data_IF_788580134549
#
_entry.id   IF_788580134549
#
_cell.length_a   1.000
_cell.length_b   1.000
_cell.length_c   1.000
_cell.angle_alpha   90.00
_cell.angle_beta   90.00
_cell.angle_gamma   90.00
#
_symmetry.space_group_name_H-M   'P 1'
#
loop_
_entity.id
_entity.type
_entity.pdbx_description
1 polymer ?
#
# COMPACT_ATOMS: atom_id res chain seq x y z
N UNK A 1 -5.22 30.14 60.11
CA UNK A 1 -5.32 30.28 58.57
C UNK A 1 -4.31 29.60 57.98
N UNK A 2 -5.12 27.93 57.03
CA UNK A 2 -4.68 26.80 57.00
C UNK A 2 -4.77 27.21 54.91
N UNK A 3 -3.52 27.01 54.66
CA UNK A 3 -2.89 26.94 53.42
C UNK A 3 -3.45 25.84 52.49
N UNK A 4 -4.32 25.99 51.70
CA UNK A 4 -4.97 25.16 50.62
C UNK A 4 -3.85 24.88 49.68
N UNK A 5 -3.26 24.00 50.11
CA UNK A 5 -2.36 23.26 49.29
C UNK A 5 -3.18 22.42 47.67
N UNK A 6 -3.36 23.35 46.62
CA UNK A 6 -3.62 23.16 45.42
C UNK A 6 -3.24 22.02 44.90
N UNK A 7 -3.61 20.69 44.77
CA UNK A 7 -3.16 19.69 44.01
C UNK A 7 -2.16 19.71 42.59
N UNK A 8 -1.79 19.59 42.00
CA UNK A 8 -1.12 19.71 40.52
C UNK A 8 -2.20 19.15 40.08
N UNK A 9 -2.95 20.15 39.17
CA UNK A 9 -3.43 19.38 37.80
C UNK A 9 -2.67 18.45 37.28
N UNK A 10 -3.32 17.63 37.52
CA UNK A 10 -2.92 16.21 36.71
C UNK A 10 -2.45 16.01 35.27
N UNK A 11 -1.39 16.37 34.57
CA UNK A 11 -0.97 16.84 33.35
C UNK A 11 -1.91 15.68 32.33
N UNK A 12 -2.35 16.53 31.22
CA UNK A 12 -3.08 15.38 30.03
C UNK A 12 -2.53 14.65 30.14
N UNK A 13 -2.64 12.95 30.15
CA UNK A 13 -1.75 11.82 30.19
C UNK A 13 -1.11 11.60 28.93
N UNK A 14 0.05 12.25 28.55
CA UNK A 14 0.77 12.47 27.46
C UNK A 14 1.14 10.85 27.08
N UNK A 15 0.08 10.05 26.87
CA UNK A 15 0.32 8.67 26.30
C UNK A 15 1.20 9.02 25.37
N UNK A 16 2.72 8.63 25.87
CA UNK A 16 3.85 8.38 25.11
C UNK A 16 3.50 6.94 24.31
N UNK A 17 3.40 7.16 22.99
CA UNK A 17 3.08 5.69 21.98
C UNK A 17 4.20 4.88 22.33
N UNK A 18 4.47 3.69 22.73
CA UNK A 18 4.81 2.84 22.48
C UNK A 18 5.44 2.89 20.83
N UNK A 19 7.04 3.17 20.66
CA UNK A 19 7.43 2.88 19.82
C UNK A 19 6.96 1.43 18.35
N UNK A 20 6.22 0.55 19.40
CA UNK A 20 5.92 -0.88 18.70
C UNK A 20 4.53 -0.37 18.41
N UNK A 21 3.96 0.57 18.69
CA UNK A 21 2.49 1.29 18.18
C UNK A 21 2.72 2.09 16.98
N UNK A 22 3.47 2.65 16.85
CA UNK A 22 4.17 3.90 15.56
C UNK A 22 4.95 5.23 16.30
N UNK A 23 4.97 6.45 15.35
CA UNK A 23 5.57 7.28 15.65
C UNK A 23 4.59 8.29 16.21
N UNK A 24 4.78 8.65 17.26
CA UNK A 24 3.64 10.51 17.42
C UNK A 24 4.29 11.47 16.59
N UNK A 25 3.16 12.53 16.58
CA UNK A 25 3.42 13.48 15.65
C UNK A 25 3.28 13.34 13.94
N UNK A 26 2.76 12.17 13.86
CA UNK A 26 2.31 12.03 12.26
C UNK A 26 1.09 11.83 12.25
N UNK A 27 0.67 12.18 10.61
CA UNK A 27 -0.68 11.45 10.26
C UNK A 27 -0.40 9.94 9.98
N UNK A 28 -1.50 9.74 9.96
CA UNK A 28 -1.71 8.44 9.55
C UNK A 28 -3.05 7.72 9.14
N UNK A 29 -3.61 6.74 7.94
CA UNK A 29 -4.59 6.56 7.56
C UNK A 29 -5.02 5.61 7.99
N UNK A 30 -6.65 6.01 8.51
CA UNK A 30 -7.21 5.73 9.02
C UNK A 30 -8.17 4.48 8.17
N UNK A 31 -8.95 4.65 7.36
CA UNK A 31 -9.48 4.32 6.22
C UNK A 31 -9.63 4.73 4.80
N UNK A 32 -9.89 3.79 3.30
CA UNK A 32 -10.45 5.02 2.80
C UNK A 32 -12.03 5.10 2.74
N UNK A 33 -12.30 6.95 2.23
CA UNK A 33 -13.32 7.67 2.70
C UNK A 33 -14.71 6.96 2.38
N UNK A 34 -14.33 6.79 1.25
CA UNK A 34 -15.62 6.07 0.77
C UNK A 34 -15.89 4.71 1.87
N UNK A 35 -15.47 3.95 2.36
CA UNK A 35 -15.73 3.29 3.25
C UNK A 35 -16.25 3.85 4.62
N UNK A 36 -16.87 5.51 5.07
CA UNK A 36 -17.41 5.98 5.78
C UNK A 36 -18.23 6.65 5.90
N UNK A 37 -19.74 6.17 6.09
CA UNK A 37 -20.91 6.71 6.21
C UNK A 37 -21.32 7.15 6.87
N UNK A 38 -22.93 7.33 7.34
CA UNK A 38 -23.67 8.22 7.94
C UNK A 38 -23.26 6.69 8.93
N UNK A 39 -23.15 6.28 9.46
CA UNK A 39 -23.57 5.56 10.54
C UNK A 39 -21.63 5.00 10.99
N UNK A 40 -21.69 4.54 12.37
CA UNK A 40 -20.59 4.90 13.06
C UNK A 40 -19.54 3.93 12.45
N UNK A 41 -18.05 3.86 12.65
CA UNK A 41 -17.52 2.14 12.14
C UNK A 41 -16.39 2.12 13.26
N UNK A 42 -16.12 1.27 13.78
CA UNK A 42 -14.69 1.09 14.36
C UNK A 42 -14.00 1.07 13.34
N UNK A 43 -12.84 1.89 13.65
CA UNK A 43 -11.54 1.61 13.29
C UNK A 43 -10.28 1.75 14.56
N UNK A 44 -9.49 0.74 14.42
CA UNK A 44 -7.97 0.44 15.25
C UNK A 44 -7.22 1.44 14.69
N UNK A 45 -6.39 2.61 15.72
CA UNK A 45 -5.22 2.76 14.76
C UNK A 45 -3.89 2.82 16.77
N UNK A 46 -2.78 2.45 15.94
CA UNK A 46 -1.48 2.74 17.32
C UNK A 46 -2.05 2.66 18.88
N UNK A 47 -3.02 1.40 18.71
CA UNK A 47 -2.95 0.87 20.23
C UNK A 47 -4.85 1.44 20.92
N UNK A 48 -5.67 2.05 20.02
CA UNK A 48 -6.93 2.63 20.17
C UNK A 48 -7.49 2.29 19.33
N UNK A 49 -9.28 2.22 19.93
CA UNK A 49 -10.41 1.81 18.72
C UNK A 49 -10.47 2.98 18.78
N UNK A 50 -11.36 3.87 17.82
CA UNK A 50 -12.09 4.97 17.38
C UNK A 50 -13.45 4.80 16.61
N UNK A 51 -14.56 5.12 17.06
CA UNK A 51 -15.43 5.30 16.16
C UNK A 51 -15.45 6.43 15.09
N UNK A 52 -16.25 6.30 13.54
CA UNK A 52 -15.89 7.16 12.57
C UNK A 52 -17.54 6.99 11.94
N UNK A 53 -17.56 8.31 11.63
CA UNK A 53 -19.12 8.17 10.94
C UNK A 53 -18.72 9.70 10.50
N UNK A 54 -19.54 9.71 8.99
CA UNK A 54 -20.08 11.04 8.50
C UNK A 54 -21.49 11.98 9.28
N UNK A 55 -21.00 12.98 9.36
CA UNK A 55 -22.07 13.72 9.33
C UNK A 55 -23.14 14.55 8.72
N UNK A 56 -24.03 14.86 8.65
CA UNK A 56 -25.03 15.42 7.66
C UNK A 56 -24.71 16.41 6.41
N UNK A 57 -23.59 17.09 7.10
CA UNK A 57 -23.00 17.89 6.25
C UNK A 57 -21.63 17.44 5.39
N UNK A 58 -21.77 16.11 5.59
CA UNK A 58 -20.18 15.28 4.83
C UNK A 58 -18.98 15.37 5.01
N UNK A 59 -19.29 16.01 6.72
CA UNK A 59 -17.61 16.01 7.23
C UNK A 59 -17.56 14.51 7.67
N UNK A 60 -16.19 14.21 8.13
CA UNK A 60 -16.17 12.80 8.66
C UNK A 60 -15.04 13.42 10.62
N UNK A 61 -16.00 12.63 11.17
CA UNK A 61 -15.80 13.08 12.66
C UNK A 61 -15.83 11.77 13.49
N UNK A 62 -15.07 11.59 14.76
CA UNK A 62 -14.99 10.81 15.75
C UNK A 62 -15.78 10.57 17.16
N UNK A 63 -15.94 9.44 17.63
CA UNK A 63 -15.95 9.83 19.54
C UNK A 63 -14.89 10.07 20.37
N UNK A 64 -14.07 10.69 19.81
CA UNK A 64 -12.47 10.88 20.57
C UNK A 64 -12.60 12.37 19.87
N UNK A 65 -12.49 13.46 20.64
CA UNK A 65 -13.43 14.64 20.35
C UNK A 65 -11.72 15.20 20.25
N UNK A 66 -10.79 14.91 20.69
CA UNK A 66 -9.39 15.17 20.57
C UNK A 66 -8.87 14.51 19.54
N UNK A 67 -9.64 13.97 18.47
CA UNK A 67 -8.60 13.01 17.52
C UNK A 67 -8.69 13.85 16.48
N UNK A 68 -7.64 14.69 15.78
CA UNK A 68 -8.16 15.82 14.36
C UNK A 68 -8.10 14.93 13.16
N UNK A 69 -9.00 14.93 12.27
CA UNK A 69 -8.96 14.50 11.48
C UNK A 69 -8.96 14.90 10.01
N UNK A 70 -8.50 14.50 8.74
CA UNK A 70 -8.43 15.00 7.66
C UNK A 70 -9.30 14.04 6.84
N UNK A 71 -9.73 14.67 5.71
CA UNK A 71 -9.91 13.74 3.99
C UNK A 71 -9.12 14.03 3.22
N UNK A 72 -8.30 13.55 2.53
CA UNK A 72 -7.50 13.42 1.74
C UNK A 72 -7.36 12.23 0.87
N UNK A 73 -6.99 12.82 -0.62
CA UNK A 73 -6.66 12.09 -1.56
C UNK A 73 -7.34 10.44 -1.23
N UNK A 74 -8.49 10.53 -1.19
CA UNK A 74 -9.41 9.27 -0.98
C UNK A 74 -9.56 8.53 0.30
N UNK A 75 -8.77 8.78 1.59
CA UNK A 75 -8.55 8.17 2.86
C UNK A 75 -8.93 9.10 3.84
N UNK A 76 -9.64 8.79 4.81
CA UNK A 76 -9.83 9.45 6.49
C UNK A 76 -8.34 9.37 6.87
N UNK A 77 -7.86 10.13 7.13
CA UNK A 77 -6.29 10.59 8.21
C UNK A 77 -7.07 11.14 9.37
N UNK A 78 -5.77 10.34 10.37
CA UNK A 78 -5.67 10.72 11.33
C UNK A 78 -4.00 11.55 11.96
N UNK A 79 -4.21 12.56 12.52
CA UNK A 79 -3.49 13.07 13.31
C UNK A 79 -2.71 12.53 14.67
N UNK A 80 -1.73 11.54 15.10
CA UNK A 80 -1.36 10.78 16.29
C UNK A 80 -0.33 11.79 16.52
N UNK A 81 -0.51 12.51 17.58
CA UNK A 81 0.34 13.75 18.17
C UNK A 81 -0.38 14.71 19.18
N UNK A 82 0.78 15.22 19.60
CA UNK A 82 0.41 16.32 20.44
C UNK A 82 0.38 17.80 19.99
N UNK A 83 -0.49 18.72 19.82
CA UNK A 83 -0.61 20.04 19.25
C UNK A 83 -1.26 20.27 18.19
N UNK A 84 -0.85 21.00 16.97
CA UNK A 84 -1.51 21.42 15.58
C UNK A 84 -0.71 20.88 14.86
N UNK A 85 -1.10 20.09 13.94
CA UNK A 85 -0.83 18.84 13.04
C UNK A 85 -0.16 19.69 11.84
N UNK A 86 0.71 19.47 11.55
CA UNK A 86 1.57 19.64 10.25
C UNK A 86 0.53 19.51 9.22
N UNK A 87 0.75 19.95 7.95
CA UNK A 87 0.00 19.75 6.98
C UNK A 87 -0.22 18.06 6.50
N UNK A 88 -1.37 17.91 6.33
CA UNK A 88 -1.85 16.38 6.08
C UNK A 88 -1.20 16.10 4.89
N UNK A 89 -0.27 15.05 4.77
CA UNK A 89 0.46 14.44 3.75
C UNK A 89 -0.45 14.00 2.25
N UNK A 90 -0.43 14.86 1.46
CA UNK A 90 -1.11 14.02 -0.06
C UNK A 90 -0.54 13.60 -0.77
N UNK A 91 -0.96 12.84 -1.54
CA UNK A 91 0.08 11.71 -2.76
C UNK A 91 0.57 12.80 -3.33
N UNK A 92 1.67 12.49 -3.83
CA UNK A 92 2.67 13.48 -4.48
C UNK A 92 2.13 13.95 -6.13
N UNK A 93 1.58 13.31 -6.69
CA UNK A 93 0.88 13.24 -7.81
C UNK A 93 -0.68 13.23 -8.34
N UNK A 94 -1.49 14.16 -8.59
CA UNK A 94 -2.97 14.14 -9.13
C UNK A 94 -3.36 13.09 -9.94
N UNK A 95 -4.11 12.45 -9.76
CA UNK A 95 -5.11 11.20 -11.04
C UNK A 95 -4.20 11.57 -11.79
N UNK A 96 -4.07 11.16 -12.49
CA UNK A 96 -4.02 11.29 -14.49
C UNK A 96 -5.18 10.69 -14.93
N UNK A 97 -5.68 11.79 -15.67
CA UNK A 97 -7.34 11.60 -16.72
C UNK A 97 -6.93 10.12 -16.94
N UNK A 98 -7.83 9.15 -16.79
CA UNK A 98 -7.96 7.71 -17.57
C UNK A 98 -7.54 6.50 -16.65
N UNK A 99 -6.71 7.15 -15.36
CA UNK A 99 -6.22 6.04 -14.46
C UNK A 99 -7.34 5.52 -13.52
N UNK A 100 -7.60 4.19 -13.85
CA UNK A 100 -8.17 3.19 -13.18
C UNK A 100 -7.33 3.29 -11.33
N UNK A 101 -8.27 3.23 -10.49
CA UNK A 101 -7.74 3.10 -9.38
C UNK A 101 -8.72 2.00 -8.59
N UNK A 102 -7.59 1.28 -8.00
CA UNK A 102 -9.07 0.04 -7.02
C UNK A 102 -7.95 0.06 -5.29
N UNK A 103 -8.97 0.19 -4.63
CA UNK A 103 -8.57 0.69 -3.68
C UNK A 103 -8.63 -0.81 -2.44
N UNK A 104 -7.73 -1.12 -1.46
CA UNK A 104 -8.27 -2.63 -0.47
C UNK A 104 -7.54 -2.47 0.38
N UNK A 105 -8.28 -2.78 1.63
CA UNK A 105 -7.70 -3.32 2.85
C UNK A 105 -6.91 -4.86 3.35
N UNK A 106 -6.02 -4.69 3.63
CA UNK A 106 -5.06 -6.06 4.19
C UNK A 106 -5.63 -6.22 5.76
N UNK A 107 -5.41 -6.96 6.32
CA UNK A 107 -5.14 -7.26 7.41
C UNK A 107 -3.81 -8.58 7.72
N UNK A 108 -2.80 -8.36 8.58
CA UNK A 108 -1.86 -8.46 8.96
C UNK A 108 -1.77 -9.08 10.22
N UNK A 109 -1.56 -10.16 10.78
CA UNK A 109 -1.11 -10.53 12.21
C UNK A 109 0.37 -10.52 12.43
N UNK A 110 0.69 -9.29 12.24
CA UNK A 110 1.96 -8.89 12.56
C UNK A 110 2.15 -7.57 13.12
N UNK A 111 3.09 -7.04 13.54
CA UNK A 111 3.98 -5.83 13.63
C UNK A 111 3.78 -4.98 12.02
N UNK A 112 3.53 -3.69 12.26
CA UNK A 112 3.32 -2.80 10.61
C UNK A 112 5.04 -2.83 10.48
N UNK A 113 5.95 -2.71 11.30
CA UNK A 113 7.15 -2.71 10.77
C UNK A 113 7.57 -3.87 9.96
N UNK A 114 7.67 -4.88 10.40
CA UNK A 114 7.89 -6.18 10.16
C UNK A 114 7.21 -6.49 8.30
N UNK A 115 6.16 -5.83 8.50
CA UNK A 115 5.37 -5.80 7.14
C UNK A 115 5.93 -4.36 6.14
N UNK A 116 6.47 -3.80 6.70
CA UNK A 116 6.97 -2.33 6.00
C UNK A 116 8.24 -3.28 5.35
N UNK A 117 9.15 -3.45 6.55
CA UNK A 117 10.56 -4.38 5.94
C UNK A 117 10.48 -5.03 4.80
N UNK A 118 9.29 -6.10 5.25
CA UNK A 118 8.96 -6.73 4.12
C UNK A 118 8.59 -6.21 2.55
N UNK A 119 7.80 -5.42 2.63
CA UNK A 119 7.43 -4.54 1.21
C UNK A 119 8.80 -3.70 0.70
N UNK A 120 9.87 -3.30 1.47
CA UNK A 120 11.04 -2.61 0.95
C UNK A 120 12.32 -3.19 1.04
N UNK A 121 12.16 -5.14 0.98
CA UNK A 121 12.88 -5.81 0.65
C UNK A 121 12.70 -6.18 -0.52
N UNK A 122 13.70 -6.11 -1.91
CA UNK A 122 13.10 -6.41 -3.27
C UNK A 122 13.77 -8.12 -3.21
N UNK A 123 14.22 -8.41 -2.66
CA UNK A 123 14.85 -9.85 -2.64
C UNK A 123 13.86 -10.89 -2.93
N UNK A 124 13.16 -10.83 -1.35
CA UNK A 124 11.42 -11.75 -1.54
C UNK A 124 11.20 -11.65 -2.61
N UNK A 125 11.12 -10.80 -3.21
CA UNK A 125 10.18 -11.05 -4.44
C UNK A 125 9.84 -11.88 -5.40
N UNK A 126 11.74 -12.69 -5.60
CA UNK A 126 12.06 -13.90 -6.23
C UNK A 126 11.70 -14.66 -5.29
N UNK A 127 11.11 -15.06 -4.28
CA UNK A 127 10.99 -16.19 -3.75
C UNK A 127 9.33 -16.34 -3.13
N UNK A 128 9.38 -15.35 -2.61
CA UNK A 128 8.12 -15.30 -1.78
C UNK A 128 6.70 -15.15 -3.10
N UNK A 129 6.98 -14.42 -3.95
CA UNK A 129 6.12 -13.99 -5.03
C UNK A 129 6.11 -15.05 -6.40
N UNK A 130 6.29 -16.21 -6.75
CA UNK A 130 6.25 -16.97 -7.49
C UNK A 130 5.18 -16.79 -8.46
N UNK A 131 5.43 -17.00 -9.89
CA UNK A 131 4.79 -16.40 -11.02
C UNK A 131 3.95 -14.78 -10.76
N UNK A 132 3.92 -13.96 -9.74
CA UNK A 132 3.09 -13.42 -9.42
C UNK A 132 3.51 -11.68 -10.02
N UNK A 133 4.88 -11.87 -9.41
CA UNK A 133 5.89 -10.53 -9.51
C UNK A 133 6.70 -10.62 -10.84
N UNK A 134 7.15 -9.89 -11.99
CA UNK A 134 7.90 -9.67 -12.86
C UNK A 134 9.54 -10.17 -12.47
N UNK A 135 10.20 -9.49 -10.85
CA UNK A 135 11.66 -10.20 -10.93
C UNK A 135 11.26 -11.67 -10.87
N UNK A 136 10.38 -12.58 -10.11
CA UNK A 136 10.53 -13.88 -10.72
C UNK A 136 10.33 -14.70 -12.15
N UNK A 137 9.79 -13.93 -12.85
CA UNK A 137 10.36 -14.17 -14.40
C UNK A 137 11.55 -13.86 -15.00
N UNK A 138 12.06 -13.00 -14.36
CA UNK A 138 13.33 -12.30 -15.03
C UNK A 138 14.30 -13.79 -14.31
N UNK A 139 14.15 -13.95 -12.69
CA UNK A 139 14.75 -14.88 -12.36
C UNK A 139 15.01 -16.49 -12.76
N UNK A 140 13.93 -16.67 -13.09
CA UNK A 140 13.55 -17.84 -14.40
C UNK A 140 14.27 -18.12 -15.70
N UNK A 141 14.25 -16.85 -16.52
CA UNK A 141 14.37 -16.22 -17.64
C UNK A 141 16.19 -16.34 -17.98
N UNK A 142 17.01 -15.50 -16.54
CA UNK A 142 18.00 -15.37 -16.87
C UNK A 142 19.19 -15.45 -15.61
N UNK A 143 18.53 -16.32 -14.70
CA UNK A 143 19.49 -16.24 -13.44
C UNK A 143 19.29 -15.65 -12.55
N UNK A 144 19.87 -15.37 -11.30
CA UNK A 144 19.91 -14.00 -10.53
C UNK A 144 21.12 -12.87 -10.72
N UNK A 145 20.83 -12.56 -12.22
CA UNK A 145 21.57 -10.84 -12.65
C UNK A 145 21.67 -10.38 -11.42
N UNK A 146 22.30 -9.68 -11.03
CA UNK A 146 23.11 -8.27 -9.97
C UNK A 146 21.49 -7.59 -10.35
N UNK A 147 21.15 -7.11 -9.50
CA UNK A 147 19.48 -6.44 -9.42
C UNK A 147 20.52 -4.58 -9.13
N UNK A 148 20.80 -3.87 -9.74
CA UNK A 148 22.01 -3.03 -9.07
C UNK A 148 20.42 -1.31 -8.76
N UNK A 149 20.79 -1.80 -7.32
CA UNK A 149 20.31 -0.41 -6.55
C UNK A 149 20.66 0.39 -5.69
N UNK A 150 20.14 1.55 -6.17
CA UNK A 150 20.33 2.73 -5.47
C UNK A 150 19.39 3.31 -4.75
N UNK A 151 20.07 3.66 -3.56
CA UNK A 151 19.54 4.23 -2.20
C UNK A 151 19.72 5.54 -1.99
N UNK A 152 18.56 6.48 -1.49
CA UNK A 152 18.80 7.99 -1.26
C UNK A 152 17.95 8.49 -0.26
N UNK A 153 18.48 8.85 0.82
CA UNK A 153 17.44 9.21 2.39
C UNK A 153 17.26 10.88 2.24
N UNK A 154 16.46 11.15 2.96
CA UNK A 154 16.35 12.64 3.01
C UNK A 154 15.43 12.43 4.25
N UNK A 155 15.23 13.71 5.02
CA UNK A 155 14.41 14.36 5.97
C UNK A 155 13.22 13.65 5.90
N UNK A 156 12.66 13.52 4.66
CA UNK A 156 11.24 12.91 4.58
C UNK A 156 11.23 11.49 4.21
N UNK A 157 12.02 10.58 4.15
CA UNK A 157 12.03 9.02 3.87
C UNK A 157 13.30 8.69 3.07
N UNK A 158 12.78 7.51 2.67
CA UNK A 158 13.67 6.86 1.75
C UNK A 158 13.19 6.43 0.10
N UNK A 159 14.22 6.72 -0.48
CA UNK A 159 14.13 6.60 -1.90
C UNK A 159 15.16 5.15 -2.54
N UNK A 160 14.26 4.45 -3.30
CA UNK A 160 15.04 3.03 -3.98
C UNK A 160 14.57 3.03 -5.62
N UNK A 161 15.69 2.85 -6.45
CA UNK A 161 15.70 2.64 -7.95
C UNK A 161 16.31 1.05 -8.13
N UNK A 162 15.49 0.34 -8.32
CA UNK A 162 16.49 -0.77 -8.83
C UNK A 162 15.89 -1.18 -9.97
N UNK A 163 16.98 -1.43 -10.98
CA UNK A 163 17.40 -1.20 -12.51
C UNK A 163 18.05 -3.11 -12.83
N UNK A 164 17.35 -3.50 -13.50
CA UNK A 164 18.13 -4.72 -14.52
C UNK A 164 18.68 -4.45 -15.90
N UNK A 165 19.93 -4.57 -16.35
CA UNK A 165 20.23 -3.79 -17.16
C UNK A 165 19.87 -2.44 -17.27
N UNK A 166 19.49 -2.11 -18.73
CA UNK A 166 18.48 -0.91 -19.07
C UNK A 166 17.55 -0.38 -18.34
N UNK A 167 16.69 -1.35 -18.11
CA UNK A 167 15.08 -1.10 -18.15
C UNK A 167 15.07 -1.13 -16.00
N UNK A 168 14.44 0.53 -15.55
CA UNK A 168 14.41 0.39 -14.47
C UNK A 168 12.79 -0.36 -14.14
N UNK A 169 13.13 -1.51 -12.92
CA UNK A 169 12.22 -2.50 -12.29
C UNK A 169 11.10 -1.36 -11.76
N UNK A 170 11.52 -0.88 -10.96
CA UNK A 170 10.84 -0.39 -9.62
C UNK A 170 11.52 0.95 -9.28
N UNK A 171 10.68 1.75 -8.72
CA UNK A 171 10.87 2.97 -8.31
C UNK A 171 9.85 2.74 -6.56
N UNK A 172 10.69 2.65 -5.49
CA UNK A 172 10.23 2.50 -4.20
C UNK A 172 10.19 4.42 -3.32
N UNK A 173 9.44 4.72 -2.61
CA UNK A 173 9.71 6.20 -1.86
C UNK A 173 8.76 5.23 -0.81
N UNK A 174 9.43 5.81 0.11
CA UNK A 174 8.92 5.35 1.61
C UNK A 174 8.79 6.46 2.44
N UNK A 175 8.20 7.41 2.68
CA UNK A 175 8.02 8.44 3.73
C UNK A 175 7.21 8.34 4.97
N UNK A 176 7.97 8.44 5.92
CA UNK A 176 8.04 8.74 7.31
C UNK A 176 5.64 8.94 7.41
N UNK A 177 5.06 8.53 8.47
CA UNK A 177 5.36 7.08 9.17
C UNK A 177 5.69 5.42 8.25
N UNK A 178 4.49 5.60 7.87
CA UNK A 178 4.37 4.07 7.35
C UNK A 178 3.85 4.45 5.85
N UNK A 179 4.10 5.12 4.84
CA UNK A 179 3.64 5.27 3.38
C UNK A 179 4.88 4.35 2.16
N UNK A 180 4.62 3.56 1.79
CA UNK A 180 5.31 3.21 0.54
C UNK A 180 4.32 3.79 -0.77
N UNK A 181 5.45 4.00 -1.47
CA UNK A 181 4.47 4.19 -2.75
C UNK A 181 5.87 3.42 -3.80
N UNK A 182 5.26 2.50 -4.48
CA UNK A 182 6.15 1.54 -5.77
C UNK A 182 5.75 1.96 -7.14
N UNK A 183 6.48 2.24 -7.63
CA UNK A 183 6.29 2.66 -9.23
C UNK A 183 6.88 1.11 -9.80
N UNK A 184 6.05 0.26 -10.52
CA UNK A 184 6.45 -0.94 -10.94
C UNK A 184 6.48 -0.34 -12.92
N UNK A 185 7.86 -0.75 -13.17
CA UNK A 185 8.40 -0.60 -14.53
C UNK A 185 7.96 0.96 -15.00
N UNK A 186 8.57 2.41 -14.24
CA UNK A 186 8.65 3.59 -14.25
C UNK A 186 8.42 4.11 -15.99
N UNK A 187 9.80 3.28 -16.71
CA UNK A 187 9.97 3.67 -18.14
C UNK A 187 8.67 2.98 -19.28
N UNK A 188 7.53 2.54 -18.53
CA UNK A 188 6.99 1.72 -19.52
C UNK A 188 5.62 2.66 -19.82
N UNK A 189 5.48 2.36 -20.90
CA UNK A 189 3.95 3.22 -21.38
C UNK A 189 2.58 2.81 -20.28
N UNK A 190 2.78 2.24 -19.59
CA UNK A 190 1.79 1.11 -18.63
C UNK A 190 2.65 1.15 -17.33
N UNK A 191 2.84 2.15 -16.57
CA UNK A 191 3.67 1.82 -15.43
C UNK A 191 2.35 1.72 -14.04
N UNK A 192 2.78 0.87 -13.24
CA UNK A 192 1.71 0.07 -12.33
C UNK A 192 1.88 0.91 -11.41
N UNK A 193 1.19 2.03 -10.26
CA UNK A 193 1.59 2.99 -8.94
C UNK A 193 1.03 2.54 -8.17
N UNK A 194 1.44 1.85 -6.81
CA UNK A 194 1.38 1.10 -6.03
C UNK A 194 0.97 1.73 -4.78
N UNK A 195 0.23 2.38 -4.03
CA UNK A 195 0.46 3.11 -2.83
C UNK A 195 0.50 2.45 -1.42
N UNK A 196 1.04 2.42 -0.39
CA UNK A 196 0.84 1.13 0.36
C UNK A 196 0.87 2.16 1.80
N UNK A 197 -0.19 2.06 2.72
CA UNK A 197 -0.05 2.58 4.27
C UNK A 197 0.58 1.35 5.26
N UNK A 198 1.24 1.02 5.57
CA UNK A 198 1.71 -0.16 6.85
C UNK A 198 0.99 1.01 8.44
N UNK A 199 -0.92 0.31 8.45
CA UNK A 199 -0.78 0.77 9.89
C UNK A 199 -1.27 0.29 11.24
N UNK A 200 -0.29 0.69 12.03
CA UNK A 200 -0.46 0.03 13.23
C UNK A 200 -1.81 0.23 14.05
N UNK A 201 -2.50 -1.25 14.01
CA UNK A 201 -3.25 -1.04 15.32
C UNK A 201 -3.18 -1.75 16.32
N UNK A 202 -2.17 -2.73 16.96
CA UNK A 202 -1.58 -2.97 17.77
C UNK A 202 -0.23 -3.08 17.91
N UNK A 203 0.45 -3.85 18.61
CA UNK A 203 2.18 -4.48 18.96
C UNK A 203 1.81 -5.60 17.72
N UNK A 204 1.28 -6.38 17.85
CA UNK A 204 0.68 -7.80 16.76
C UNK A 204 -0.05 -8.12 15.67
N UNK A 205 -0.31 -6.41 15.70
CA UNK A 205 -1.28 -6.44 14.29
C UNK A 205 -1.87 -5.12 13.47
N UNK A 206 -1.37 -5.26 12.21
CA UNK A 206 -1.40 -4.11 11.25
C UNK A 206 -2.22 -4.36 10.56
N UNK A 207 -2.51 -3.33 9.34
CA UNK A 207 -3.42 -3.46 8.51
C UNK A 207 -2.72 -2.51 7.23
N UNK A 208 -2.81 -2.77 6.16
CA UNK A 208 -2.40 -2.38 4.88
C UNK A 208 -3.47 -1.78 4.00
N UNK A 209 -3.43 -0.39 4.15
CA UNK A 209 -4.47 0.27 2.84
C UNK A 209 -3.89 0.61 1.93
N UNK A 210 -4.01 -0.10 0.72
CA UNK A 210 -3.29 -0.06 -0.91
C UNK A 210 -4.22 0.34 -1.53
N UNK A 211 -3.57 1.49 -2.63
CA UNK A 211 -4.19 2.27 -3.27
C UNK A 211 -3.47 1.87 -4.77
N UNK A 212 -4.01 1.25 -5.82
CA UNK A 212 -3.18 0.71 -6.67
C UNK A 212 -3.80 1.44 -8.06
N UNK A 213 -2.92 2.42 -8.72
CA UNK A 213 -3.07 3.30 -9.89
C UNK A 213 -2.58 2.91 -10.78
N UNK A 214 -3.46 2.77 -12.23
CA UNK A 214 -3.01 1.87 -13.15
C UNK A 214 -3.66 2.86 -14.51
N UNK A 215 -3.63 3.19 -15.75
CA UNK A 215 -3.78 3.37 -16.85
C UNK A 215 -4.96 2.18 -17.43
N UNK A 216 -5.93 2.69 -17.67
CA UNK A 216 -7.08 1.80 -18.91
C UNK A 216 -6.14 0.75 -19.61
N UNK A 217 -6.45 -0.01 -19.65
CA UNK A 217 -5.64 -1.13 -20.66
C UNK A 217 -6.40 -1.01 -22.01
N UNK A 218 -5.17 -1.04 -23.06
CA UNK A 218 -5.98 -1.17 -24.44
C UNK A 218 -7.27 -2.30 -24.23
N UNK A 219 -7.03 -3.51 -23.80
CA UNK A 219 -7.92 -4.81 -24.09
C UNK A 219 -9.22 -4.39 -23.39
N UNK A 220 -8.98 -3.72 -22.02
CA UNK A 220 -10.31 -3.29 -21.26
C UNK A 220 -11.17 -3.17 -22.41
N UNK A 221 -10.72 -1.86 -22.90
CA UNK A 221 -11.44 -1.84 -24.28
C UNK A 221 -11.45 -2.52 -25.49
N UNK A 222 -10.97 -3.66 -25.07
CA UNK A 222 -11.45 -4.60 -26.37
C UNK A 222 -10.56 -5.00 -27.91
N UNK A 223 -9.57 -4.01 -27.42
CA UNK A 223 -9.23 -3.98 -29.36
C UNK A 223 -7.36 -4.09 -29.05
N UNK A 224 -6.61 -4.68 -28.23
CA UNK A 224 -5.42 -4.85 -28.22
C UNK A 224 -4.67 -5.65 -28.83
N UNK A 225 -3.71 -5.68 -30.00
CA UNK A 225 -2.45 -6.40 -30.09
C UNK A 225 -0.38 -6.05 -29.36
N UNK A 226 -0.33 -7.13 -28.87
CA UNK A 226 0.81 -6.87 -28.53
C UNK A 226 2.09 -7.10 -28.56
N UNK A 227 3.13 -6.64 -28.73
CA UNK A 227 4.64 -7.05 -28.93
C UNK A 227 5.22 -8.08 -28.23
N UNK A 228 6.22 -9.12 -28.69
CA UNK A 228 6.64 -9.59 -27.67
C UNK A 228 7.48 -9.46 -26.42
N UNK A 229 8.06 -8.28 -27.00
CA UNK A 229 8.33 -7.19 -25.27
C UNK A 229 7.61 -6.64 -24.16
N UNK A 230 6.13 -6.75 -24.63
CA UNK A 230 4.98 -6.50 -24.16
C UNK A 230 4.33 -7.43 -23.25
N UNK A 231 4.83 -8.97 -23.08
CA UNK A 231 4.66 -10.07 -22.48
C UNK A 231 5.10 -9.96 -20.69
N UNK A 232 5.83 -9.19 -20.53
CA UNK A 232 6.58 -9.09 -19.52
C UNK A 232 5.61 -8.47 -18.25
N UNK A 233 4.89 -7.01 -18.88
CA UNK A 233 3.71 -6.86 -18.30
C UNK A 233 2.59 -7.51 -18.62
N UNK A 234 2.09 -7.92 -19.77
CA UNK A 234 0.74 -8.98 -19.54
C UNK A 234 0.75 -9.52 -18.32
N UNK A 235 2.47 -10.62 -18.00
CA UNK A 235 2.28 -11.26 -17.13
C UNK A 235 2.08 -11.10 -15.66
N UNK A 236 2.44 -9.89 -15.51
CA UNK A 236 2.36 -9.11 -14.06
C UNK A 236 0.86 -8.88 -13.97
N UNK A 237 0.51 -8.38 -15.02
CA UNK A 237 -1.05 -7.93 -14.69
C UNK A 237 -2.13 -8.89 -15.03
N UNK A 238 -1.80 -9.67 -15.80
CA UNK A 238 -3.34 -10.67 -15.92
C UNK A 238 -3.19 -11.64 -14.96
N UNK A 239 -2.28 -11.63 -13.69
CA UNK A 239 -2.43 -12.66 -12.21
C UNK A 239 -3.01 -11.77 -11.30
N UNK A 240 -3.12 -9.88 -11.49
CA UNK A 240 -3.55 -9.30 -10.34
C UNK A 240 -5.34 -9.99 -10.45
N UNK A 241 -5.90 -9.95 -11.42
CA UNK A 241 -7.16 -9.51 -11.58
C UNK A 241 -7.59 -11.38 -10.94
N UNK A 242 -6.66 -12.37 -11.16
CA UNK A 242 -7.53 -13.76 -10.93
C UNK A 242 -7.34 -13.91 -9.18
N UNK A 243 -6.48 -13.16 -8.18
CA UNK A 243 -6.82 -12.88 -6.88
C UNK A 243 -7.51 -12.72 -6.51
N UNK A 244 -8.87 -12.15 -7.10
CA UNK A 244 -10.11 -11.49 -6.74
C UNK A 244 -10.63 -12.40 -6.21
N UNK A 245 -10.78 -12.75 -4.58
CA UNK A 245 -11.57 -13.46 -3.99
C UNK A 245 -12.83 -13.12 -4.30
N UNK A 246 -14.38 -13.44 -5.28
CA UNK A 246 -15.58 -13.32 -5.12
C UNK A 246 -16.11 -14.61 -3.94
N UNK A 247 -16.08 -13.62 -2.61
CA UNK A 247 -16.66 -14.54 -1.60
C UNK A 247 -18.28 -14.61 -1.84
N UNK A 248 -18.56 -15.39 -2.62
CA UNK A 248 -20.55 -15.39 -2.28
C UNK A 248 -20.66 -15.65 -1.16
N UNK A 249 -21.51 -14.98 -0.24
CA UNK A 249 -21.66 -14.91 1.20
C UNK A 249 -22.60 -16.58 1.38
N UNK A 250 -21.85 -17.65 1.67
CA UNK A 250 -22.87 -19.21 1.99
C UNK A 250 -22.69 -18.92 3.59
N UNK A 251 -23.61 -18.78 4.50
CA UNK A 251 -24.03 -19.10 5.92
C UNK A 251 -23.30 -20.30 6.27
N UNK A 252 -22.25 -20.37 6.86
CA UNK A 252 -21.73 -21.44 7.65
C UNK A 252 -20.55 -21.93 7.24
N UNK A 253 -18.96 -22.20 8.11
CA UNK A 253 -18.13 -22.83 7.84
C UNK A 253 -17.08 -23.48 6.33
N UNK A 254 -15.89 -22.43 6.18
CA UNK A 254 -15.32 -23.53 5.98
C UNK A 254 -14.72 -24.34 4.81
N UNK A 255 -14.60 -23.55 3.52
CA UNK A 255 -13.76 -24.07 2.52
C UNK A 255 -13.40 -22.53 1.69
N UNK A 256 -12.36 -22.38 1.18
CA UNK A 256 -11.82 -21.18 0.54
C UNK A 256 -11.34 -22.21 -0.98
N UNK A 257 -12.15 -21.87 -1.91
CA UNK A 257 -12.47 -22.99 -2.89
C UNK A 257 -11.25 -21.89 -4.09
N UNK A 258 -10.17 -21.90 -4.21
CA UNK A 258 -8.91 -21.76 -5.04
C UNK A 258 -9.41 -21.66 -6.33
N UNK A 259 -10.14 -21.34 -7.53
CA UNK A 259 -9.90 -21.54 -8.93
C UNK A 259 -8.68 -21.64 -9.44
N UNK A 260 -8.94 -22.57 -10.38
CA UNK A 260 -7.75 -22.70 -10.88
C UNK A 260 -7.61 -21.76 -11.67
N UNK A 261 -5.77 -21.44 -11.71
CA UNK A 261 -5.31 -20.31 -12.67
C UNK A 261 -5.49 -20.57 -14.15
N UNK A 262 -5.96 -19.32 -14.87
CA UNK A 262 -6.04 -19.84 -16.20
C UNK A 262 -4.75 -20.24 -16.77
N UNK A 263 -4.82 -21.27 -17.37
CA UNK A 263 -3.73 -21.73 -17.89
C UNK A 263 -3.81 -20.92 -19.56
N UNK A 264 -2.53 -20.32 -19.49
CA UNK A 264 -2.06 -19.46 -20.71
C UNK A 264 -1.16 -20.04 -20.96
N UNK A 265 -1.66 -21.27 -22.43
CA UNK A 265 -0.85 -21.65 -22.80
C UNK A 265 0.68 -20.46 -23.59
N UNK A 266 1.41 -20.62 -23.13
CA UNK A 266 2.60 -19.42 -24.31
C UNK A 266 2.79 -20.53 -25.32
N UNK A 267 2.82 -19.96 -26.47
CA UNK A 267 3.24 -20.85 -27.70
C UNK A 267 4.93 -20.82 -27.74
N UNK A 268 5.15 -21.65 -28.43
CA UNK A 268 7.03 -21.86 -28.20
C UNK A 268 6.80 -20.49 -28.71
N UNK A 269 8.03 -19.36 -27.86
CA UNK A 269 8.79 -18.14 -28.02
C UNK A 269 9.93 -18.49 -28.89
N UNK A 270 10.20 -18.59 -30.29
CA UNK A 270 11.08 -18.42 -30.96
C UNK A 270 12.28 -17.61 -30.54
N UNK A 271 13.36 -17.75 -29.84
CA UNK A 271 14.86 -17.31 -30.00
C UNK A 271 15.21 -17.43 -31.19
N UNK A 272 15.60 -15.90 -31.48
CA UNK A 272 16.60 -15.07 -33.12
C UNK A 272 17.89 -16.23 -32.56
N UNK A 273 18.25 -16.47 -33.45
CA UNK A 273 19.57 -17.45 -32.94
C UNK A 273 20.72 -16.18 -33.30
N UNK A 274 21.28 -16.21 -32.06
CA UNK A 274 22.55 -15.29 -31.34
C UNK A 274 23.36 -15.05 -32.53
N UNK A 275 23.29 -13.94 -33.55
CA UNK A 275 24.53 -13.59 -34.00
C UNK A 275 25.75 -13.68 -33.40
N UNK A 276 26.72 -14.78 -33.65
CA UNK A 276 27.65 -14.95 -33.10
C UNK A 276 28.85 -14.10 -33.33
N UNK A 277 29.62 -13.23 -33.22
CA UNK A 277 30.62 -12.27 -33.35
C UNK A 277 31.75 -13.12 -32.96
#
# INVERSE_FOLDING_TARGET
>A
MAQERSLPVAAPLAVRLSPALGLADHWYVLRPAMQVGSGPVAVAICGRTVQLWRTVGGAVTSDDPDLRLCEVDDYVGAYIGHGEPAASPRLPDPVRAGCLRELRTIWMPADHRLVLENSLDFAHSAFVHPWSQPSWLLHLRSGLPALQTTYRTDAGGLSVRARWGRYTMFDHYFSLPDRLRLIVLPDSPWPLDVIVHHVPETADRSRMEVLVRRPAWPWESGGARFRTGDLLVLAVVSQQRNTTVRRTPTRSSSAVCWRRPLQVSLGPISVPPSARS
#
